data_IF_130089727392
#
_entry.id   IF_130089727392
#
_cell.length_a   1.000
_cell.length_b   1.000
_cell.length_c   1.000
_cell.angle_alpha   90.00
_cell.angle_beta   90.00
_cell.angle_gamma   90.00
#
_symmetry.space_group_name_H-M   'P 1'
#
loop_
_entity.id
_entity.type
_entity.pdbx_description
1 polymer ?
#
# COMPACT_ATOMS: atom_id res chain seq x y z
N UNK A 1 -14.94 16.95 -14.37
CA UNK A 1 -14.32 18.23 -14.50
C UNK A 1 -13.77 19.16 -12.66
N UNK A 2 -14.89 18.50 -12.33
CA UNK A 2 -14.39 19.32 -10.68
C UNK A 2 -13.37 18.15 -10.01
N UNK A 3 -13.31 16.84 -10.19
CA UNK A 3 -12.15 16.03 -9.86
C UNK A 3 -11.04 16.09 -9.03
N UNK A 4 -10.53 17.20 -10.59
CA UNK A 4 -9.45 17.45 -10.91
C UNK A 4 -8.66 18.80 -9.65
N UNK A 5 -9.61 19.76 -9.33
CA UNK A 5 -9.72 20.61 -8.97
C UNK A 5 -9.68 20.57 -7.51
N UNK A 6 -10.45 19.47 -6.80
CA UNK A 6 -10.20 19.14 -5.62
C UNK A 6 -8.73 18.38 -5.12
N UNK A 7 -8.30 17.55 -5.58
CA UNK A 7 -7.03 17.42 -5.76
C UNK A 7 -5.96 18.32 -6.06
N UNK A 8 -6.24 19.23 -6.69
CA UNK A 8 -4.53 20.38 -6.77
C UNK A 8 -4.94 20.91 -5.07
N UNK A 9 -6.63 21.31 -5.17
CA UNK A 9 -6.31 22.11 -3.78
C UNK A 9 -6.14 21.00 -2.53
N UNK A 10 -6.27 19.68 -2.70
CA UNK A 10 -5.44 18.94 -1.29
C UNK A 10 -4.08 19.03 -1.26
N UNK A 11 -3.48 18.96 -2.51
CA UNK A 11 -2.10 19.60 -2.48
C UNK A 11 -1.38 20.95 -2.01
N UNK A 12 -2.07 21.90 -2.27
CA UNK A 12 -2.10 23.52 -1.91
C UNK A 12 -2.38 23.69 -0.47
N UNK A 13 -2.98 22.49 0.24
CA UNK A 13 -3.47 22.65 1.60
C UNK A 13 -2.25 21.84 2.31
N UNK A 14 -1.74 20.80 1.65
CA UNK A 14 -1.05 19.64 2.54
C UNK A 14 -0.05 19.36 1.30
N UNK A 15 1.28 19.85 1.74
CA UNK A 15 2.22 19.55 0.43
C UNK A 15 3.03 18.13 0.41
N UNK A 16 2.64 17.44 1.43
CA UNK A 16 2.86 15.76 1.28
C UNK A 16 2.08 14.74 0.55
N UNK A 17 3.13 14.34 -0.32
CA UNK A 17 2.73 13.71 -1.74
C UNK A 17 3.39 12.03 -1.46
N UNK A 18 2.83 10.78 -1.56
CA UNK A 18 3.23 10.00 -1.35
C UNK A 18 3.44 9.11 -3.01
N UNK A 19 3.99 8.07 -3.27
CA UNK A 19 4.19 6.93 -4.70
C UNK A 19 2.85 6.75 -4.62
N UNK A 20 1.98 7.17 -5.89
CA UNK A 20 0.65 6.40 -6.33
C UNK A 20 0.69 4.61 -6.95
N UNK A 21 -0.24 4.37 -7.35
CA UNK A 21 -0.14 3.05 -8.27
C UNK A 21 0.06 1.79 -7.00
N UNK A 22 -0.84 1.66 -5.87
CA UNK A 22 -0.63 0.45 -4.91
C UNK A 22 0.73 0.68 -3.86
N UNK A 23 1.73 1.51 -4.05
CA UNK A 23 3.06 1.52 -2.99
C UNK A 23 2.87 2.01 -1.80
N UNK A 24 1.78 2.76 -1.50
CA UNK A 24 1.76 3.13 0.18
C UNK A 24 0.97 1.86 0.58
N UNK A 25 -0.16 1.54 0.15
CA UNK A 25 -1.23 0.51 0.95
C UNK A 25 -0.75 -1.04 0.85
N UNK A 26 0.66 -0.86 -0.13
CA UNK A 26 1.75 -2.40 0.18
C UNK A 26 2.69 -2.38 0.98
N UNK A 27 3.35 -0.68 1.16
CA UNK A 27 4.00 -0.72 2.35
C UNK A 27 3.21 -0.47 3.94
N UNK A 28 1.81 -0.75 3.82
CA UNK A 28 0.69 -0.11 5.37
C UNK A 28 0.96 -1.35 5.45
N UNK A 29 0.50 -2.69 4.46
CA UNK A 29 0.55 -3.81 4.89
C UNK A 29 1.64 -4.66 5.10
N UNK A 30 2.25 -4.46 4.77
CA UNK A 30 3.90 -5.38 5.13
C UNK A 30 4.34 -4.41 6.97
N UNK A 31 3.70 -3.39 7.12
CA UNK A 31 4.46 -2.60 8.45
C UNK A 31 3.25 -3.13 9.31
N UNK A 32 1.98 -3.29 9.23
CA UNK A 32 0.80 -4.11 9.70
C UNK A 32 0.83 -5.46 9.82
N UNK A 33 1.36 -6.17 9.16
CA UNK A 33 2.10 -7.67 9.22
C UNK A 33 3.22 -7.58 10.25
N UNK A 34 3.95 -6.85 10.62
CA UNK A 34 5.01 -6.84 11.71
C UNK A 34 4.43 -6.29 12.53
N UNK A 35 3.66 -5.76 12.50
CA UNK A 35 2.87 -4.94 13.63
C UNK A 35 1.94 -6.45 14.67
N UNK A 36 1.20 -6.95 13.90
CA UNK A 36 0.31 -8.08 14.05
C UNK A 36 0.94 -8.75 15.14
N UNK A 37 2.27 -9.58 14.65
CA UNK A 37 2.99 -9.93 15.19
C UNK A 37 3.21 -9.67 16.54
N UNK A 38 3.27 -8.24 17.11
CA UNK A 38 3.28 -8.31 18.68
C UNK A 38 1.98 -8.13 19.23
N UNK A 39 0.98 -8.48 18.65
CA UNK A 39 -0.06 -8.65 19.19
C UNK A 39 -0.54 -10.29 19.57
N UNK A 40 -1.56 -9.86 20.42
CA UNK A 40 -1.93 -11.49 20.92
C UNK A 40 -3.54 -12.20 20.70
N UNK A 41 -3.97 -13.13 20.10
CA UNK A 41 -5.71 -13.23 20.54
C UNK A 41 -5.65 -12.72 18.96
N UNK A 42 -7.46 -12.50 19.56
CA UNK A 42 -7.84 -12.21 17.85
C UNK A 42 -7.34 -10.59 17.42
N UNK A 43 -7.05 -9.97 17.95
CA UNK A 43 -6.78 -9.00 17.12
C UNK A 43 -5.53 -8.81 16.41
N UNK A 44 -4.46 -9.61 16.52
CA UNK A 44 -3.84 -10.56 15.41
C UNK A 44 -4.15 -10.39 14.08
N UNK A 45 -5.68 -11.48 14.16
CA UNK A 45 -6.50 -12.13 13.09
C UNK A 45 -7.04 -10.99 12.50
N UNK A 46 -7.56 -9.74 13.16
CA UNK A 46 -8.44 -8.36 12.59
C UNK A 46 -6.87 -7.91 11.87
N UNK A 47 -5.98 -7.56 12.46
CA UNK A 47 -4.91 -6.74 11.43
C UNK A 47 -4.50 -7.11 10.39
N UNK A 48 -4.59 -8.40 10.56
CA UNK A 48 -3.67 -9.10 9.24
C UNK A 48 -4.74 -9.01 8.49
N UNK A 49 -6.32 -9.64 8.20
CA UNK A 49 -7.14 -9.55 7.74
C UNK A 49 -7.36 -7.72 7.10
N UNK A 50 -6.97 -6.97 7.93
CA UNK A 50 -7.02 -5.60 7.23
C UNK A 50 -5.63 -5.34 6.52
N UNK A 51 -4.61 -5.89 6.46
CA UNK A 51 -3.56 -5.69 5.79
C UNK A 51 -3.80 -6.57 4.10
N UNK A 52 -4.52 -7.59 4.02
CA UNK A 52 -4.94 -8.43 3.01
C UNK A 52 -6.02 -7.54 2.48
N UNK A 53 -7.09 -7.09 3.08
CA UNK A 53 -7.32 -5.71 2.50
C UNK A 53 -6.80 -4.47 1.84
N UNK A 54 -5.77 -3.92 2.30
CA UNK A 54 -5.35 -3.41 1.52
C UNK A 54 -4.32 -3.64 0.17
N UNK A 55 -3.56 -4.72 0.21
CA UNK A 55 -3.46 -5.70 -1.01
C UNK A 55 -4.52 -5.79 -2.17
N UNK A 56 -5.91 -5.45 -1.75
CA UNK A 56 -6.81 -5.54 -2.97
C UNK A 56 -6.35 -4.26 -3.51
N UNK A 57 -6.13 -3.29 -3.10
CA UNK A 57 -6.01 -1.61 -4.28
C UNK A 57 -4.80 -2.68 -5.38
N UNK A 58 -3.18 -2.64 -5.02
CA UNK A 58 -2.49 -2.68 -5.86
C UNK A 58 -2.92 -4.03 -6.84
N UNK A 59 -3.60 -4.56 -6.14
CA UNK A 59 -4.30 -6.32 -7.05
C UNK A 59 -5.08 -6.04 -8.33
N UNK A 60 -6.14 -5.00 -8.37
CA UNK A 60 -7.20 -4.16 -8.62
C UNK A 60 -6.20 -3.91 -9.88
N UNK A 61 -5.90 -2.93 -9.05
CA UNK A 61 -4.86 -1.60 -10.51
C UNK A 61 -4.16 -2.85 -11.68
N UNK A 62 -3.49 -4.03 -11.14
CA UNK A 62 -2.94 -5.05 -11.62
C UNK A 62 -3.71 -5.47 -13.12
N UNK A 63 -4.90 -6.14 -12.37
CA UNK A 63 -5.98 -6.52 -13.05
C UNK A 63 -6.18 -5.76 -14.15
N UNK A 64 -6.96 -4.53 -14.00
CA UNK A 64 -6.91 -3.10 -14.80
C UNK A 64 -6.04 -3.00 -16.00
N UNK A 65 -4.94 -3.38 -15.43
CA UNK A 65 -4.15 -3.44 -16.23
C UNK A 65 -2.98 -4.02 -17.11
N UNK A 66 -4.02 -5.09 -17.04
CA UNK A 66 -3.84 -6.71 -17.84
C UNK A 66 -2.32 -7.57 -17.36
N UNK A 67 -1.77 -7.14 -16.32
CA UNK A 67 -0.63 -7.32 -15.91
C UNK A 67 -1.21 -9.18 -14.75
N UNK A 68 0.18 -9.27 -14.76
CA UNK A 68 -0.29 -10.54 -13.44
C UNK A 68 -0.41 -10.07 -12.08
N UNK A 69 -0.97 -9.87 -11.53
CA UNK A 69 -1.28 -9.51 -9.99
C UNK A 69 0.22 -10.31 -9.09
N UNK A 70 0.41 -11.83 -9.74
CA UNK A 70 1.73 -12.08 -8.74
C UNK A 70 2.74 -11.58 -9.20
N UNK A 71 3.05 -11.60 -10.30
CA UNK A 71 4.60 -10.76 -10.55
C UNK A 71 4.12 -9.53 -10.26
N UNK A 72 3.41 -8.58 -10.42
CA UNK A 72 3.17 -7.72 -9.90
C UNK A 72 3.82 -7.43 -8.26
N UNK A 73 3.09 -7.97 -7.50
CA UNK A 73 2.99 -7.78 -6.36
C UNK A 73 4.25 -8.62 -5.67
N UNK A 74 4.86 -9.69 -6.27
CA UNK A 74 6.16 -10.34 -6.01
C UNK A 74 7.37 -8.77 -6.26
N UNK A 75 6.72 -8.09 -7.05
CA UNK A 75 8.05 -6.65 -7.72
C UNK A 75 7.49 -5.91 -6.60
N UNK A 76 6.46 -5.25 -6.32
CA UNK A 76 6.02 -4.46 -5.16
C UNK A 76 7.04 -5.04 -3.91
N UNK A 77 6.81 -6.22 -3.44
CA UNK A 77 7.31 -6.96 -2.12
C UNK A 77 8.59 -6.64 -2.26
N UNK A 78 9.65 -6.61 -3.00
CA UNK A 78 10.85 -6.80 -3.61
C UNK A 78 11.41 -5.39 -3.30
N UNK A 79 10.20 -4.34 -4.31
CA UNK A 79 10.91 -2.96 -4.57
C UNK A 79 11.13 -2.06 -2.54
N UNK A 80 10.04 -3.36 -1.88
CA UNK A 80 9.04 -2.52 0.01
C UNK A 80 10.55 -3.30 0.87
N UNK A 81 11.30 -4.36 -0.08
CA UNK A 81 12.59 -4.52 1.07
C UNK A 81 13.88 -3.50 0.56
N UNK A 82 13.87 -3.41 -0.39
CA UNK A 82 14.75 -2.40 -1.11
C UNK A 82 14.88 -0.82 -0.23
N UNK A 83 14.12 -0.39 -0.73
CA UNK A 83 13.05 0.82 0.49
C UNK A 83 13.87 1.38 1.57
N UNK A 84 13.97 0.13 2.35
CA UNK A 84 14.26 0.06 3.73
C UNK A 84 15.78 0.02 4.03
N UNK A 85 16.86 -0.34 2.68
CA UNK A 85 17.88 -0.44 2.38
C UNK A 85 18.52 1.51 2.33
N UNK A 86 17.84 2.17 1.87
CA UNK A 86 17.92 3.44 1.04
C UNK A 86 17.74 4.51 2.16
N UNK A 87 16.94 4.45 3.37
CA UNK A 87 16.55 5.38 4.02
C UNK A 87 17.14 5.47 5.53
N UNK A 88 18.76 4.69 5.31
CA UNK A 88 19.35 4.85 6.24
C UNK A 88 20.61 5.68 5.81
#
# INVERSE_FOLDING_TARGET
>A
MLWILDAYLGVVRDPRVVGGGGAPEAEMAKQLRGYAQKQSGKEQLAILAFADALESVPIALAENAGLDPIDIMVQLRHFLVLSQQLTC
#
